data_IF_720029161138
#
_entry.id   IF_720029161138
#
_cell.length_a   1.000
_cell.length_b   1.000
_cell.length_c   1.000
_cell.angle_alpha   90.00
_cell.angle_beta   90.00
_cell.angle_gamma   90.00
#
_symmetry.space_group_name_H-M   'P 1'
#
loop_
_entity.id
_entity.type
_entity.pdbx_description
1 polymer ?
#
# COMPACT_ATOMS: atom_id res chain seq x y z
N UNK A 1 1.59 16.73 -7.36
CA UNK A 1 0.84 16.09 -6.56
C UNK A 1 -0.24 15.34 -7.14
N UNK A 2 -1.29 16.17 -7.65
CA UNK A 2 -2.25 15.54 -8.81
C UNK A 2 -1.91 14.42 -9.47
N UNK A 3 -0.42 14.26 -10.59
CA UNK A 3 -0.65 13.18 -11.33
C UNK A 3 0.46 12.33 -10.42
N UNK A 4 1.03 12.39 -9.46
CA UNK A 4 1.95 11.25 -8.69
C UNK A 4 0.97 10.97 -7.90
N UNK A 5 -0.25 10.94 -7.60
CA UNK A 5 -1.36 10.07 -7.15
C UNK A 5 -2.18 9.29 -8.26
N UNK A 6 -2.38 9.84 -9.32
CA UNK A 6 -2.84 9.12 -10.61
C UNK A 6 -1.56 7.85 -10.96
N UNK A 7 -0.93 7.51 -10.85
CA UNK A 7 0.47 7.18 -10.93
C UNK A 7 0.39 5.67 -10.40
N UNK A 8 0.07 6.26 -8.79
CA UNK A 8 -0.37 5.18 -7.94
C UNK A 8 -1.14 3.79 -8.56
N UNK A 9 -0.22 2.55 -8.47
CA UNK A 9 -1.05 1.25 -8.84
C UNK A 9 -1.44 1.34 -7.34
N UNK A 10 -2.74 1.09 -7.15
CA UNK A 10 -3.03 0.04 -5.83
C UNK A 10 -2.18 -0.92 -6.15
N UNK A 11 -2.08 -1.45 -4.86
CA UNK A 11 -1.03 -2.59 -4.91
C UNK A 11 -2.61 -3.78 -5.28
N UNK A 12 -1.97 -4.73 -5.85
CA UNK A 12 -2.48 -5.62 -6.05
C UNK A 12 -2.58 -6.60 -4.78
N UNK A 13 -3.23 -6.59 -4.00
CA UNK A 13 -3.84 -7.39 -2.91
C UNK A 13 -4.48 -6.52 -1.97
N UNK A 14 -5.86 -7.81 -1.60
CA UNK A 14 -6.65 -7.57 -1.05
C UNK A 14 -5.94 -7.03 0.87
N UNK A 15 -5.03 -7.44 0.63
CA UNK A 15 -4.61 -7.14 2.17
C UNK A 15 -3.59 -5.92 2.12
N UNK A 16 -2.84 -5.68 1.33
CA UNK A 16 -2.35 -3.89 1.74
C UNK A 16 -3.15 -2.49 2.15
N UNK A 17 -4.86 -2.75 2.19
CA UNK A 17 -5.54 -1.59 2.23
C UNK A 17 -6.31 -1.45 3.96
N UNK A 18 -5.88 -2.41 4.44
CA UNK A 18 -6.26 -2.41 6.20
C UNK A 18 -5.59 -1.27 6.83
N UNK A 19 -5.74 0.09 6.72
CA UNK A 19 -5.39 1.55 7.30
C UNK A 19 -6.34 1.08 8.32
N UNK A 20 -4.87 0.72 9.65
CA UNK A 20 -5.52 0.48 10.92
C UNK A 20 -6.36 1.98 11.37
N UNK A 21 -7.30 2.04 10.93
CA UNK A 21 -8.34 3.48 11.45
C UNK A 21 -8.65 3.09 13.03
N UNK A 22 -7.41 3.72 13.32
CA UNK A 22 -7.25 4.02 15.05
C UNK A 22 -8.37 5.19 15.41
N UNK A 23 -9.74 4.18 16.04
CA UNK A 23 -11.04 5.22 16.49
C UNK A 23 -10.11 6.15 17.58
N UNK A 24 -10.50 7.57 17.15
CA UNK A 24 -10.65 8.45 17.38
C UNK A 24 -11.40 9.27 17.93
N UNK A 25 -10.88 9.03 19.10
CA UNK A 25 -12.40 9.48 20.26
C UNK A 25 -12.24 8.67 21.34
N UNK A 26 -11.63 9.37 22.56
CA UNK A 26 -11.35 9.02 23.77
C UNK A 26 -12.06 10.34 24.61
N UNK A 27 -13.40 10.84 24.92
CA UNK A 27 -13.63 12.02 25.41
C UNK A 27 -14.00 11.31 26.70
N UNK A 28 -13.69 11.68 27.80
CA UNK A 28 -13.50 12.05 29.13
C UNK A 28 -14.99 11.88 29.03
N UNK A 29 -15.70 10.79 29.36
CA UNK A 29 -17.10 11.16 30.51
C UNK A 29 -17.60 9.77 31.56
N UNK A 30 -17.12 10.00 32.65
CA UNK A 30 -17.49 8.87 33.88
C UNK A 30 -19.39 9.19 33.83
N UNK A 31 -19.81 7.69 33.47
CA UNK A 31 -21.09 7.93 34.17
C UNK A 31 -21.38 6.24 34.47
N UNK A 32 -21.49 5.42 36.24
CA UNK A 32 -22.08 4.34 36.15
C UNK A 32 -23.27 3.45 35.53
N UNK A 33 -22.91 2.40 35.84
CA UNK A 33 -24.22 1.24 36.04
C UNK A 33 -24.69 0.51 34.95
N UNK A 34 -24.54 -0.59 34.89
CA UNK A 34 -25.35 -2.02 35.19
C UNK A 34 -24.17 -3.22 34.56
N UNK A 35 -24.82 -4.40 34.86
CA UNK A 35 -24.26 -5.58 35.11
C UNK A 35 -25.04 -6.35 34.08
N UNK A 36 -25.20 -7.16 32.95
CA UNK A 36 -25.75 -7.71 31.71
C UNK A 36 -25.15 -8.81 31.15
N UNK A 37 -25.80 -10.28 31.82
CA UNK A 37 -25.39 -11.49 31.36
C UNK A 37 -24.27 -11.65 30.28
N UNK A 38 -23.62 -12.82 30.82
CA UNK A 38 -22.51 -13.43 29.62
C UNK A 38 -22.26 -13.67 28.86
N UNK A 39 -21.90 -13.45 28.03
CA UNK A 39 -21.33 -14.56 26.71
C UNK A 39 -20.01 -15.05 27.20
N UNK A 40 -20.14 -16.40 27.07
CA UNK A 40 -18.68 -17.01 27.80
C UNK A 40 -17.62 -17.05 26.56
N UNK A 41 -16.39 -16.12 26.70
CA UNK A 41 -15.39 -15.92 25.69
C UNK A 41 -14.56 -17.48 25.51
N UNK A 42 -14.97 -17.86 23.78
CA UNK A 42 -14.22 -18.52 23.34
C UNK A 42 -12.83 -18.98 23.74
N UNK A 43 -12.37 -20.21 24.36
CA UNK A 43 -11.03 -20.83 25.03
C UNK A 43 -9.77 -20.29 24.09
N UNK A 44 -9.22 -19.69 24.68
CA UNK A 44 -7.63 -19.75 24.21
C UNK A 44 -7.03 -19.02 23.32
N UNK A 45 -6.57 -17.83 23.84
CA UNK A 45 -5.56 -16.64 23.19
C UNK A 45 -5.28 -15.91 24.42
N UNK A 46 -4.30 -16.00 24.70
CA UNK A 46 -3.78 -15.22 26.03
C UNK A 46 -3.18 -13.79 25.48
N UNK A 47 -4.47 -13.32 24.41
CA UNK A 47 -4.09 -11.97 24.18
C UNK A 47 -3.65 -11.08 25.89
N UNK A 48 -2.51 -10.42 25.61
CA UNK A 48 -2.04 -9.02 26.45
C UNK A 48 -2.93 -8.15 26.47
N UNK A 49 -3.69 -7.75 27.22
CA UNK A 49 -4.28 -6.44 27.50
C UNK A 49 -3.88 -5.27 26.63
N UNK A 50 -2.18 -5.03 26.59
CA UNK A 50 -1.85 -4.26 25.60
C UNK A 50 -1.16 -4.70 24.64
N UNK A 51 -1.86 -5.82 23.69
CA UNK A 51 -1.03 -6.49 22.22
C UNK A 51 0.32 -6.71 22.74
N UNK A 52 1.23 -7.55 21.69
CA UNK A 52 2.22 -7.69 21.57
C UNK A 52 3.04 -6.40 21.87
N UNK A 53 4.41 -6.79 23.05
CA UNK A 53 5.41 -5.16 22.98
C UNK A 53 5.81 -5.33 21.66
N UNK A 54 5.81 -4.15 21.11
CA UNK A 54 6.60 -3.93 20.24
C UNK A 54 8.26 -4.21 20.32
N UNK A 55 8.98 -5.02 19.97
CA UNK A 55 10.45 -4.63 19.90
C UNK A 55 10.92 -3.77 18.90
N UNK A 56 11.00 -2.80 19.67
CA UNK A 56 12.49 -2.09 18.04
C UNK A 56 13.59 -1.72 18.46
N UNK A 57 14.24 -2.82 19.33
CA UNK A 57 15.56 -3.24 19.05
C UNK A 57 15.93 -4.43 18.47
N UNK A 58 15.26 -4.24 17.22
CA UNK A 58 15.98 -5.28 16.29
C UNK A 58 17.67 -5.08 15.41
N UNK A 59 17.74 -6.21 15.60
CA UNK A 59 18.90 -6.55 14.40
C UNK A 59 18.64 -7.04 13.23
N UNK A 60 19.86 -6.65 12.28
CA UNK A 60 19.43 -6.81 10.61
C UNK A 60 19.12 -8.09 10.66
N UNK A 61 19.78 -8.87 11.10
CA UNK A 61 19.57 -10.61 11.23
C UNK A 61 18.38 -10.81 12.19
N UNK A 62 17.72 -10.29 12.61
CA UNK A 62 16.56 -10.43 13.31
C UNK A 62 15.46 -10.13 12.70
N UNK A 63 15.74 -9.27 11.97
CA UNK A 63 14.85 -8.91 11.20
C UNK A 63 14.23 -10.04 9.76
N UNK A 64 15.69 -10.17 9.32
CA UNK A 64 15.57 -11.09 8.08
C UNK A 64 15.10 -12.43 8.91
N UNK A 65 15.25 -13.02 9.88
CA UNK A 65 14.73 -14.20 11.05
C UNK A 65 13.29 -14.24 10.76
N UNK A 66 12.51 -13.12 11.11
CA UNK A 66 11.30 -12.78 11.58
C UNK A 66 10.64 -13.31 10.24
N UNK A 67 11.02 -12.30 8.87
CA UNK A 67 10.22 -12.58 7.84
C UNK A 67 10.17 -14.40 6.91
N UNK A 68 11.29 -14.89 7.59
CA UNK A 68 12.30 -16.31 7.18
C UNK A 68 10.59 -17.14 7.88
N UNK A 69 10.11 -16.65 9.07
CA UNK A 69 9.64 -17.51 10.06
C UNK A 69 8.12 -16.76 9.16
N UNK A 70 7.85 -16.56 9.50
CA UNK A 70 6.55 -15.92 9.05
C UNK A 70 5.85 -15.91 7.32
N UNK A 71 6.69 -16.22 6.52
CA UNK A 71 6.69 -16.49 5.40
C UNK A 71 6.75 -18.11 5.26
N UNK A 72 7.40 -18.71 6.16
CA UNK A 72 7.20 -20.47 5.94
C UNK A 72 5.50 -20.69 6.73
N UNK A 73 5.58 -20.12 7.76
CA UNK A 73 3.89 -20.09 8.58
C UNK A 73 3.09 -20.16 7.68
N UNK A 74 3.09 -18.82 6.78
CA UNK A 74 1.47 -18.43 6.10
C UNK A 74 2.18 -19.07 4.75
N UNK A 75 2.77 -19.66 3.88
CA UNK A 75 2.92 -20.64 3.10
C UNK A 75 2.74 -22.08 3.31
N UNK A 76 2.65 -22.21 4.83
CA UNK A 76 2.43 -23.72 5.07
C UNK A 76 1.05 -23.76 5.31
N UNK A 77 0.12 -22.10 5.95
CA UNK A 77 -1.57 -22.39 6.24
C UNK A 77 -2.01 -21.97 4.48
N UNK A 78 -1.21 -21.31 3.60
CA UNK A 78 -1.64 -22.00 2.10
C UNK A 78 -2.13 -23.14 1.32
N UNK A 79 -0.62 -23.66 2.14
CA UNK A 79 -0.83 -25.10 1.29
C UNK A 79 -1.87 -26.22 1.60
N UNK A 80 -2.37 -25.77 3.58
CA UNK A 80 -2.98 -26.99 4.17
C UNK A 80 -4.06 -26.36 2.94
N UNK A 81 -4.91 -25.08 2.98
CA UNK A 81 -6.13 -24.44 2.51
C UNK A 81 -6.36 -25.14 1.09
N UNK A 82 -5.22 -25.31 0.36
CA UNK A 82 -5.11 -25.98 -1.16
C UNK A 82 -4.97 -27.25 -1.25
N UNK A 83 -4.74 -27.73 0.08
CA UNK A 83 -4.65 -29.27 0.12
C UNK A 83 -5.73 -29.97 -0.63
N UNK A 84 -5.84 -30.84 -1.57
CA UNK A 84 -6.99 -31.34 -1.97
C UNK A 84 -8.08 -32.10 -1.17
N UNK A 85 -9.20 -31.81 -1.25
CA UNK A 85 -9.70 -32.57 0.12
C UNK A 85 -9.93 -34.15 -0.33
N UNK A 86 -9.37 -34.41 -0.53
CA UNK A 86 -9.43 -36.07 -0.14
C UNK A 86 -10.35 -36.91 0.78
N UNK A 87 -11.11 -37.84 0.58
CA UNK A 87 -11.85 -38.87 1.10
C UNK A 87 -10.82 -39.66 2.52
N UNK A 88 -11.12 -39.56 3.80
CA UNK A 88 -12.15 -38.83 4.66
C UNK A 88 -12.07 -37.32 4.85
N UNK A 89 -10.83 -36.49 4.20
CA UNK A 89 -11.09 -35.33 4.44
C UNK A 89 -12.11 -34.38 4.88
N UNK A 90 -12.07 -33.54 5.47
CA UNK A 90 -13.87 -32.67 6.20
C UNK A 90 -13.98 -31.81 4.74
N UNK A 91 -15.62 -31.99 4.21
CA UNK A 91 -15.76 -30.74 3.40
C UNK A 91 -15.11 -29.41 3.52
N UNK A 92 -14.73 -28.67 2.57
CA UNK A 92 -14.61 -27.43 2.69
C UNK A 92 -15.26 -26.26 3.04
N UNK A 93 -15.18 -25.79 4.31
CA UNK A 93 -16.25 -24.66 4.64
C UNK A 93 -15.83 -23.58 4.87
N UNK A 94 -16.63 -22.11 5.54
CA UNK A 94 -16.10 -21.13 5.90
C UNK A 94 -14.90 -21.09 6.98
N UNK A 95 -15.17 -21.81 7.88
CA UNK A 95 -14.32 -21.83 8.95
C UNK A 95 -13.08 -22.33 8.63
N UNK A 96 -12.96 -23.52 7.80
CA UNK A 96 -11.63 -24.04 7.88
C UNK A 96 -10.70 -23.75 6.20
N UNK A 97 -11.54 -22.55 5.35
CA UNK A 97 -10.86 -22.26 4.82
C UNK A 97 -10.56 -21.01 4.68
N UNK A 98 -11.57 -20.24 4.20
CA UNK A 98 -11.64 -18.90 4.70
C UNK A 98 -11.02 -17.80 5.45
N UNK A 99 -11.54 -18.21 6.68
CA UNK A 99 -11.45 -17.58 8.21
C UNK A 99 -9.53 -18.02 8.54
N UNK A 100 -9.50 -19.67 7.80
CA UNK A 100 -8.13 -19.48 8.11
C UNK A 100 -7.15 -18.99 7.46
N UNK A 101 -7.25 -18.43 6.22
CA UNK A 101 -6.89 -17.66 5.29
C UNK A 101 -6.65 -16.09 5.67
N UNK A 102 -7.52 -15.63 6.68
CA UNK A 102 -7.33 -14.29 6.94
C UNK A 102 -6.89 -14.60 8.62
N UNK A 103 -6.93 -15.26 9.19
CA UNK A 103 -6.13 -15.81 10.39
C UNK A 103 -4.71 -16.07 9.88
N UNK A 104 -4.00 -16.38 8.89
CA UNK A 104 -2.79 -17.02 8.87
C UNK A 104 -2.12 -15.54 8.01
N UNK A 105 -2.93 -14.48 7.68
CA UNK A 105 -2.15 -13.46 7.02
C UNK A 105 -1.96 -12.37 7.98
N UNK A 106 -3.47 -12.33 8.77
CA UNK A 106 -3.18 -11.11 9.85
C UNK A 106 -1.99 -11.47 10.65
N UNK A 107 -1.17 -12.88 10.64
CA UNK A 107 -0.34 -13.41 11.78
C UNK A 107 0.67 -12.90 11.27
N UNK A 108 0.83 -13.46 9.45
CA UNK A 108 2.02 -12.55 8.92
C UNK A 108 2.26 -11.41 8.70
N UNK A 109 1.00 -10.47 8.79
CA UNK A 109 1.41 -9.11 8.91
C UNK A 109 1.52 -8.21 10.11
N UNK A 110 0.99 -8.97 11.56
CA UNK A 110 1.69 -8.98 12.45
C UNK A 110 2.99 -8.79 12.91
N UNK A 111 3.58 -10.11 12.16
CA UNK A 111 5.25 -10.60 12.36
C UNK A 111 5.76 -9.74 11.94
N UNK A 112 5.81 -9.30 10.62
CA UNK A 112 6.78 -8.34 9.96
C UNK A 112 6.32 -7.01 10.37
N UNK A 113 4.89 -6.40 10.75
CA UNK A 113 5.09 -4.90 10.42
C UNK A 113 5.49 -4.09 11.41
N UNK A 114 5.97 -4.41 12.76
CA UNK A 114 7.36 -3.93 13.67
C UNK A 114 8.41 -3.96 13.11
N UNK A 115 9.15 -4.44 12.09
CA UNK A 115 10.01 -4.55 12.02
C UNK A 115 10.10 -3.68 10.29
N UNK A 116 9.27 -3.61 9.16
CA UNK A 116 8.69 -3.36 8.52
C UNK A 116 8.92 -1.40 8.71
N UNK A 117 8.29 -0.43 9.88
CA UNK A 117 8.50 0.76 10.50
C UNK A 117 9.87 0.87 11.01
N UNK A 118 10.55 0.17 11.21
CA UNK A 118 12.23 0.54 11.17
C UNK A 118 12.79 0.95 9.79
N UNK A 119 12.40 0.12 8.92
CA UNK A 119 12.50 1.13 7.96
C UNK A 119 12.62 2.83 7.85
N UNK A 120 11.55 3.44 8.45
CA UNK A 120 11.40 4.79 8.55
C UNK A 120 11.88 5.48 9.89
N UNK A 121 11.94 4.83 10.85
CA UNK A 121 12.25 5.58 12.11
C UNK A 121 13.63 4.56 12.98
N UNK A 122 14.13 3.78 12.39
CA UNK A 122 15.49 3.86 13.47
C UNK A 122 16.78 4.09 12.88
N UNK A 123 17.50 4.91 14.10
CA UNK A 123 18.75 5.63 13.96
C UNK A 123 19.32 4.99 13.39
N UNK A 124 19.95 3.82 13.49
CA UNK A 124 20.73 2.74 12.69
C UNK A 124 20.60 2.64 11.44
N UNK A 125 21.75 2.85 10.46
CA UNK A 125 21.22 2.82 8.94
C UNK A 125 21.25 0.85 8.31
N UNK A 126 21.83 0.14 9.06
CA UNK A 126 22.01 -1.39 8.31
C UNK A 126 20.95 -1.58 9.21
N UNK A 127 19.46 -1.39 10.24
CA UNK A 127 18.66 -1.51 10.37
C UNK A 127 17.45 -1.34 9.81
N UNK A 128 17.67 0.12 9.03
CA UNK A 128 16.70 0.74 8.25
C UNK A 128 16.95 -0.30 7.08
N UNK A 129 18.38 -0.38 6.22
CA UNK A 129 18.69 -1.22 5.29
C UNK A 129 17.72 -2.80 5.34
N UNK A 130 18.06 -3.42 6.11
CA UNK A 130 17.25 -4.79 6.64
C UNK A 130 15.78 -4.69 6.27
N UNK A 131 15.07 -3.38 6.98
CA UNK A 131 13.74 -3.09 7.21
C UNK A 131 13.02 -2.73 5.95
N UNK A 132 13.93 -2.28 4.80
CA UNK A 132 13.44 -1.66 3.15
C UNK A 132 13.66 -3.03 2.74
N UNK A 133 14.45 -4.12 2.97
CA UNK A 133 14.79 -5.18 2.05
C UNK A 133 13.67 -6.01 2.86
N UNK A 134 13.23 -6.21 3.89
CA UNK A 134 12.34 -7.06 4.69
C UNK A 134 10.75 -6.61 3.77
N UNK A 135 10.13 -5.11 3.22
CA UNK A 135 9.16 -4.39 2.91
C UNK A 135 9.29 -4.52 1.35
N UNK A 136 10.48 -5.18 0.80
CA UNK A 136 10.61 -5.94 -0.51
C UNK A 136 9.96 -6.97 -0.94
N UNK A 137 11.10 -7.61 0.01
CA UNK A 137 10.45 -9.46 0.19
C UNK A 137 9.10 -9.53 0.60
N UNK A 138 8.16 -8.99 1.75
CA UNK A 138 6.67 -8.72 1.46
C UNK A 138 5.97 -8.76 0.48
N UNK A 139 6.21 -7.64 -0.25
CA UNK A 139 5.69 -6.68 -1.20
C UNK A 139 5.87 -8.01 -2.05
N UNK A 140 6.84 -8.18 -2.74
CA UNK A 140 7.28 -9.47 -3.67
C UNK A 140 6.04 -10.80 -3.33
N UNK A 141 6.15 -11.23 -2.54
CA UNK A 141 5.86 -12.41 -1.61
C UNK A 141 4.28 -12.45 -1.68
N UNK A 142 3.46 -11.43 -0.50
CA UNK A 142 2.24 -11.29 -1.28
C UNK A 142 1.78 -11.27 -2.70
N UNK A 143 2.31 -10.93 -3.34
CA UNK A 143 2.20 -10.60 -5.26
C UNK A 143 2.14 -11.85 -5.46
N UNK A 144 3.49 -12.99 -5.18
CA UNK A 144 3.34 -14.37 -5.32
C UNK A 144 1.79 -15.30 -5.29
N UNK A 145 1.49 -14.87 -3.60
CA UNK A 145 0.33 -15.92 -2.98
C UNK A 145 -0.70 -15.55 -3.30
N UNK A 146 -0.92 -14.35 -3.31
CA UNK A 146 -2.26 -13.87 -4.13
C UNK A 146 -2.60 -14.60 -5.46
N UNK A 147 -1.94 -14.96 -6.50
CA UNK A 147 -1.80 -15.45 -7.76
C UNK A 147 -1.79 -16.55 -7.59
N UNK A 148 -2.21 -17.64 -6.19
CA UNK A 148 -2.01 -19.22 -6.08
C UNK A 148 -3.62 -19.38 -6.73
N UNK A 149 -3.71 -19.80 -7.71
CA UNK A 149 -5.38 -20.81 -8.40
C UNK A 149 -5.77 -21.86 -7.66
N UNK A 150 -4.36 -22.43 -6.81
CA UNK A 150 -4.96 -23.61 -5.91
C UNK A 150 -5.85 -23.61 -4.75
N UNK A 151 -5.60 -22.04 -4.02
CA UNK A 151 -5.89 -21.20 -3.01
C UNK A 151 -7.26 -20.73 -3.59
N UNK A 152 -7.43 -20.27 -4.32
CA UNK A 152 -8.34 -19.49 -4.96
C UNK A 152 -9.56 -21.25 -4.96
N UNK A 153 -9.22 -21.68 -5.99
CA UNK A 153 -10.39 -22.90 -6.10
C UNK A 153 -10.50 -23.27 -4.84
N UNK A 154 -9.70 -23.47 -3.85
CA UNK A 154 -10.56 -23.67 -2.19
C UNK A 154 -11.48 -22.67 -1.54
N UNK A 155 -11.06 -21.35 -2.10
CA UNK A 155 -12.24 -20.67 -1.38
C UNK A 155 -13.48 -20.82 -1.99
N UNK A 156 -13.06 -21.04 -3.54
CA UNK A 156 -14.65 -21.16 -4.38
C UNK A 156 -15.53 -22.00 -4.39
N UNK A 157 -14.83 -23.51 -3.57
CA UNK A 157 -15.30 -24.64 -3.15
C UNK A 157 -16.35 -24.36 -1.71
N UNK A 158 -15.49 -23.60 -0.97
CA UNK A 158 -16.15 -23.18 0.60
C UNK A 158 -17.40 -22.15 -0.17
N UNK A 159 -17.00 -21.26 -0.69
CA UNK A 159 -18.44 -20.42 -1.26
C UNK A 159 -19.62 -20.94 -1.65
N UNK A 160 -19.34 -22.01 -2.87
CA UNK A 160 -20.64 -22.27 -3.09
C UNK A 160 -21.33 -23.67 -2.90
N UNK A 161 -20.75 -23.80 -1.36
CA UNK A 161 -21.64 -24.92 -0.35
C UNK A 161 -22.55 -23.83 -0.20
N UNK A 162 -22.53 -22.64 -0.09
CA UNK A 162 -24.09 -21.65 0.30
C UNK A 162 -23.95 -21.86 1.93
N UNK A 163 -23.50 -21.98 2.52
CA UNK A 163 -23.17 -22.13 3.85
C UNK A 163 -24.01 -20.98 4.46
N UNK A 164 -24.57 -20.48 5.72
CA UNK A 164 -25.29 -20.06 5.86
C UNK A 164 -24.97 -18.71 6.84
N UNK A 165 -23.61 -17.99 6.11
CA UNK A 165 -23.46 -17.05 6.77
C UNK A 165 -23.82 -15.69 7.20
N UNK A 166 -23.65 -14.73 8.12
CA UNK A 166 -24.34 -13.63 8.77
C UNK A 166 -22.91 -12.74 9.17
N UNK A 167 -22.92 -11.61 9.18
CA UNK A 167 -22.49 -10.42 9.98
C UNK A 167 -21.42 -10.07 9.43
N UNK A 168 -19.84 -10.20 10.35
CA UNK A 168 -18.43 -10.18 9.12
C UNK A 168 -18.05 -11.50 8.68
N UNK A 169 -18.76 -12.60 8.89
CA UNK A 169 -18.02 -14.25 8.10
C UNK A 169 -18.88 -13.58 6.69
N UNK A 170 -19.88 -13.50 6.83
CA UNK A 170 -20.36 -12.80 5.05
C UNK A 170 -19.83 -12.14 4.43
N UNK A 171 -19.21 -10.93 5.15
CA UNK A 171 -18.56 -9.99 4.86
C UNK A 171 -17.12 -10.25 4.41
N UNK A 172 -16.54 -11.33 5.33
CA UNK A 172 -15.25 -11.44 5.15
C UNK A 172 -15.80 -12.29 3.84
N UNK A 173 -16.22 -13.20 3.26
CA UNK A 173 -16.10 -14.03 2.49
C UNK A 173 -16.83 -13.26 0.97
N UNK A 174 -17.44 -12.75 1.47
CA UNK A 174 -17.60 -11.34 -0.13
C UNK A 174 -16.66 -10.45 -0.55
N UNK A 175 -15.94 -10.06 0.22
CA UNK A 175 -14.62 -9.20 0.21
C UNK A 175 -13.74 -9.99 -0.68
N UNK A 176 -13.07 -10.99 0.48
CA UNK A 176 -12.32 -11.93 -0.85
C UNK A 176 -12.59 -12.71 -1.48
N UNK A 177 -13.81 -13.19 -2.26
CA UNK A 177 -14.07 -13.51 -3.35
C UNK A 177 -14.45 -12.07 -4.50
N UNK A 178 -14.28 -11.37 -4.20
CA UNK A 178 -14.99 -9.39 -4.45
C UNK A 178 -12.90 -9.68 -5.36
N UNK A 179 -12.50 -9.70 -4.26
CA UNK A 179 -10.74 -9.38 -4.54
C UNK A 179 -10.15 -10.19 -5.48
N UNK A 180 -10.12 -11.74 -4.79
CA UNK A 180 -9.75 -12.83 -6.52
C UNK A 180 -10.28 -12.22 -7.85
N UNK A 181 -11.48 -12.08 -7.91
CA UNK A 181 -12.38 -11.44 -8.87
C UNK A 181 -11.42 -10.01 -9.75
N UNK A 182 -11.32 -9.01 -8.82
CA UNK A 182 -10.33 -7.98 -9.09
C UNK A 182 -8.93 -8.46 -9.57
N UNK A 183 -8.20 -9.19 -9.51
CA UNK A 183 -7.08 -9.58 -9.40
C UNK A 183 -7.05 -10.26 -10.51
N UNK A 184 -8.42 -10.79 -11.16
CA UNK A 184 -8.57 -11.53 -12.18
C UNK A 184 -8.71 -13.27 -12.04
N UNK A 185 -8.80 -13.68 -11.21
CA UNK A 185 -8.63 -14.92 -10.93
C UNK A 185 -9.97 -15.62 -11.43
N UNK A 186 -11.04 -14.53 -11.91
CA UNK A 186 -12.15 -15.47 -12.63
C UNK A 186 -12.08 -15.01 -14.24
N UNK A 187 -11.00 -14.65 -14.80
CA UNK A 187 -11.08 -14.76 -16.48
C UNK A 187 -10.19 -15.96 -16.49
N UNK A 188 -10.57 -16.33 -17.71
CA UNK A 188 -9.53 -17.07 -18.74
C UNK A 188 -8.62 -17.41 -18.92
N UNK A 189 -7.30 -18.66 -18.93
CA UNK A 189 -6.25 -18.51 -18.34
C UNK A 189 -5.18 -17.36 -19.39
N UNK A 190 -5.71 -17.09 -20.84
CA UNK A 190 -5.48 -15.96 -21.73
C UNK A 190 -5.33 -14.86 -21.24
N UNK A 191 -6.21 -14.08 -21.07
CA UNK A 191 -7.03 -13.31 -20.39
C UNK A 191 -5.63 -12.48 -19.09
N UNK A 192 -5.65 -13.74 -17.87
CA UNK A 192 -5.00 -13.37 -17.25
C UNK A 192 -3.56 -13.22 -17.50
N UNK A 193 -2.87 -13.73 -18.40
CA UNK A 193 -1.53 -13.66 -18.79
C UNK A 193 -1.60 -12.12 -19.06
N UNK A 194 -2.71 -11.90 -20.08
CA UNK A 194 -2.45 -11.01 -20.39
C UNK A 194 -2.77 -9.38 -19.10
N UNK A 195 -3.40 -9.25 -18.35
CA UNK A 195 -3.96 -8.76 -16.97
C UNK A 195 -2.36 -8.86 -16.14
N UNK A 196 -1.56 -9.47 -16.42
CA UNK A 196 -0.17 -9.64 -15.81
C UNK A 196 0.25 -9.17 -16.28
N UNK A 197 0.90 -8.79 -17.37
CA UNK A 197 1.58 -7.73 -18.42
C UNK A 197 1.39 -6.80 -18.75
N UNK A 198 0.03 -5.85 -18.49
CA UNK A 198 -0.48 -5.04 -17.92
C UNK A 198 0.15 -3.93 -16.68
N UNK A 199 -0.39 -5.20 -15.39
CA UNK A 199 0.18 -4.72 -14.18
C UNK A 199 1.61 -4.27 -13.71
N UNK A 200 1.93 -5.84 -14.74
CA UNK A 200 3.82 -5.43 -14.78
C UNK A 200 4.12 -4.08 -15.41
N UNK A 201 3.55 -3.77 -16.64
CA UNK A 201 4.37 -2.60 -17.26
C UNK A 201 3.38 -1.01 -16.42
N UNK A 202 2.14 -1.14 -15.99
CA UNK A 202 2.17 0.00 -15.39
C UNK A 202 2.83 -0.10 -13.92
N UNK A 203 3.53 -0.60 -13.05
CA UNK A 203 4.87 -0.45 -12.32
C UNK A 203 5.85 -0.09 -13.04
N UNK A 204 6.27 -0.52 -13.74
CA UNK A 204 7.53 -0.21 -14.69
C UNK A 204 7.13 1.49 -15.19
N UNK A 205 6.17 1.81 -15.52
CA UNK A 205 5.84 3.47 -15.67
C UNK A 205 5.58 3.53 -14.35
N UNK A 206 5.36 3.63 -13.19
CA UNK A 206 5.33 4.31 -11.67
C UNK A 206 6.35 4.45 -11.68
N UNK A 207 7.21 3.42 -11.75
CA UNK A 207 8.54 3.45 -11.07
C UNK A 207 9.63 4.95 -12.16
N UNK A 208 9.51 4.24 -13.36
CA UNK A 208 10.05 5.59 -14.01
C UNK A 208 9.59 7.06 -13.87
N UNK A 209 8.21 6.78 -14.31
CA UNK A 209 7.64 7.97 -13.46
C UNK A 209 8.14 8.91 -12.37
N UNK A 210 8.05 8.05 -11.35
CA UNK A 210 9.36 9.14 -9.83
C UNK A 210 10.52 8.79 -9.92
N UNK A 211 10.86 8.15 -11.02
CA UNK A 211 12.72 8.87 -10.89
C UNK A 211 13.29 9.82 -11.96
N UNK A 212 12.30 10.05 -13.11
CA UNK A 212 12.29 11.26 -13.75
C UNK A 212 11.81 12.32 -12.68
N UNK A 213 10.84 12.41 -11.80
CA UNK A 213 10.55 13.16 -10.89
C UNK A 213 11.97 13.60 -9.85
N UNK A 214 12.41 12.85 -9.10
CA UNK A 214 13.50 12.55 -8.85
C UNK A 214 14.46 13.39 -9.05
N UNK A 215 15.20 12.87 -10.62
CA UNK A 215 16.25 13.21 -11.13
C UNK A 215 16.11 14.60 -12.02
N UNK A 216 14.82 14.99 -12.17
CA UNK A 216 14.65 16.88 -12.36
C UNK A 216 15.42 17.16 -11.27
N UNK A 217 16.31 18.13 -11.71
CA UNK A 217 17.32 19.37 -11.72
C UNK A 217 16.65 21.06 -11.89
N UNK A 218 15.21 20.87 -12.51
CA UNK A 218 15.00 22.08 -12.73
C UNK A 218 14.65 23.03 -11.24
N UNK A 219 14.44 24.34 -11.64
CA UNK A 219 14.52 25.44 -10.67
C UNK A 219 14.00 26.21 -11.32
N UNK A 220 13.44 27.09 -10.31
CA UNK A 220 13.43 28.93 -10.75
C UNK A 220 14.65 29.70 -10.54
N UNK A 221 15.06 30.43 -11.55
CA UNK A 221 16.10 31.26 -11.13
C UNK A 221 15.69 32.73 -10.75
N UNK A 222 15.38 33.33 -9.41
CA UNK A 222 14.64 34.19 -9.34
C UNK A 222 15.96 35.26 -8.65
N UNK A 223 15.93 36.69 -9.22
CA UNK A 223 15.98 37.92 -8.56
C UNK A 223 16.38 37.67 -7.08
N UNK A 224 17.35 37.99 -6.48
CA UNK A 224 16.98 38.13 -4.71
C UNK A 224 16.35 38.83 -4.22
N UNK A 225 16.21 39.97 -4.67
CA UNK A 225 15.20 41.22 -4.44
C UNK A 225 13.87 40.76 -4.53
N UNK A 226 13.40 39.63 -5.62
CA UNK A 226 12.20 39.18 -5.54
C UNK A 226 12.24 38.26 -4.14
N UNK A 227 12.82 38.04 -3.20
CA UNK A 227 12.66 36.93 -2.30
C UNK A 227 13.13 37.62 -0.87
N UNK A 228 12.98 39.27 -0.85
CA UNK A 228 13.22 39.71 0.03
C UNK A 228 12.01 39.92 0.96
N UNK A 229 10.78 39.52 1.13
CA UNK A 229 9.65 39.14 2.17
C UNK A 229 9.90 37.91 2.48
N UNK A 230 10.40 36.84 1.92
CA UNK A 230 10.66 35.35 2.44
C UNK A 230 11.47 35.14 3.65
N UNK A 231 11.29 34.34 4.64
CA UNK A 231 12.61 34.29 6.06
C UNK A 231 14.06 34.22 5.97
N UNK A 232 14.50 34.99 6.04
CA UNK A 232 15.60 35.42 5.88
C UNK A 232 17.05 33.93 6.01
N UNK A 233 16.84 33.01 7.37
CA UNK A 233 17.22 31.72 6.99
C UNK A 233 16.99 30.63 5.69
N UNK A 234 15.73 30.34 5.69
CA UNK A 234 15.38 29.74 4.00
C UNK A 234 16.06 30.35 3.09
N UNK A 235 15.65 31.76 2.50
CA UNK A 235 16.77 32.43 1.74
C UNK A 235 18.27 32.14 1.53
N UNK A 236 18.65 32.27 2.44
CA UNK A 236 20.30 32.05 2.56
C UNK A 236 20.68 30.63 2.42
N UNK A 237 19.84 29.99 2.96
CA UNK A 237 20.34 28.34 2.81
C UNK A 237 19.79 27.81 1.03
N UNK A 238 18.90 28.85 0.44
CA UNK A 238 18.99 28.38 -1.10
C UNK A 238 20.37 28.68 -2.14
N UNK A 239 20.93 27.47 -3.06
CA UNK A 239 21.53 27.86 -4.00
C UNK A 239 21.95 29.53 -4.54
N UNK A 240 22.84 29.60 -5.31
CA UNK A 240 22.78 30.84 -5.77
C UNK A 240 24.09 30.10 -7.36
N UNK A 241 23.33 30.76 -8.63
CA UNK A 241 23.95 31.00 -9.61
C UNK A 241 25.39 31.59 -9.76
N UNK A 242 26.13 31.48 -10.46
CA UNK A 242 27.03 32.43 -10.60
C UNK A 242 27.04 33.54 -11.50
N UNK A 243 25.71 33.78 -11.91
CA UNK A 243 25.53 34.99 -12.27
C UNK A 243 24.39 35.79 -10.97
N UNK A 244 24.54 35.53 -9.50
CA UNK A 244 24.03 36.01 -8.40
C UNK A 244 22.86 35.42 -8.15
N UNK A 245 21.81 34.98 -9.65
CA UNK A 245 20.20 34.44 -9.08
C UNK A 245 20.25 33.79 -7.85
N UNK A 246 19.18 33.53 -7.28
CA UNK A 246 18.84 32.23 -6.43
C UNK A 246 17.75 31.66 -6.78
N UNK A 247 18.51 30.09 -7.19
CA UNK A 247 17.78 28.71 -7.39
C UNK A 247 16.73 28.31 -5.90
N UNK A 248 15.33 28.55 -6.48
CA UNK A 248 14.42 28.16 -5.94
C UNK A 248 14.26 26.75 -6.46
N UNK A 249 14.59 25.60 -5.63
CA UNK A 249 14.34 24.21 -6.31
C UNK A 249 12.24 24.00 -5.81
N UNK A 250 11.72 22.75 -7.05
CA UNK A 250 11.39 22.41 -6.24
C UNK A 250 10.53 21.01 -6.22
N UNK A 251 11.16 21.00 -5.53
CA UNK A 251 10.87 19.88 -3.93
C UNK A 251 10.13 20.73 -3.20
N UNK A 252 9.06 20.00 -2.99
CA UNK A 252 7.49 20.10 -1.78
C UNK A 252 8.02 21.38 -0.75
N UNK A 253 8.90 20.94 0.30
CA UNK A 253 9.24 21.90 1.36
C UNK A 253 9.89 23.21 0.67
N UNK A 254 10.49 23.37 -0.11
CA UNK A 254 11.04 24.55 -0.76
C UNK A 254 9.52 25.72 -1.69
N UNK A 255 8.84 24.89 -2.75
CA UNK A 255 7.41 25.22 -3.22
C UNK A 255 6.56 25.76 -1.86
N UNK A 256 6.60 25.10 -0.90
CA UNK A 256 5.52 25.62 -0.05
C UNK A 256 6.12 27.21 0.60
N UNK A 257 7.12 26.93 1.15
CA UNK A 257 7.53 28.26 1.97
C UNK A 257 7.52 29.25 0.88
N UNK A 258 7.57 29.50 -0.52
CA UNK A 258 7.73 30.50 -1.31
C UNK A 258 6.30 30.74 -1.55
N UNK A 259 4.95 29.67 -1.96
CA UNK A 259 3.58 29.73 -2.25
C UNK A 259 2.68 30.16 -1.06
N UNK A 260 3.80 30.09 0.00
CA UNK A 260 2.75 30.59 1.78
C UNK A 260 3.25 32.00 2.06
N UNK A 261 4.38 31.87 1.61
CA UNK A 261 5.27 33.33 2.37
C UNK A 261 5.05 34.37 1.58
N UNK A 262 5.51 34.04 0.18
CA UNK A 262 5.64 35.55 -0.67
C UNK A 262 4.63 36.40 -0.97
N UNK A 263 4.88 37.43 -0.90
CA UNK A 263 3.52 38.38 -1.53
C UNK A 263 3.85 38.62 -3.10
N UNK A 264 4.80 38.20 -3.98
CA UNK A 264 4.87 38.73 -5.04
C UNK A 264 4.00 37.21 -6.21
N UNK A 265 3.37 37.73 -6.92
CA UNK A 265 2.04 36.93 -7.01
C UNK A 265 2.74 36.53 -8.65
N UNK A 266 3.66 36.97 -9.31
CA UNK A 266 4.35 36.60 -10.57
C UNK A 266 5.06 35.91 -10.14
N UNK A 267 5.90 35.61 -8.58
CA UNK A 267 6.95 34.48 -8.49
C UNK A 267 6.34 33.22 -8.23
N UNK A 268 5.01 33.68 -7.44
CA UNK A 268 4.22 32.40 -7.08
C UNK A 268 3.60 31.80 -8.13
N UNK A 269 3.05 32.42 -9.61
CA UNK A 269 2.65 32.16 -10.92
C UNK A 269 3.70 31.03 -11.67
N UNK A 270 4.66 31.79 -11.48
CA UNK A 270 5.98 31.35 -12.28
C UNK A 270 6.60 29.69 -11.55
N UNK A 271 6.37 29.97 -10.03
CA UNK A 271 6.94 28.67 -9.20
C UNK A 271 6.03 27.41 -9.41
N UNK A 272 4.47 28.13 -9.80
CA UNK A 272 3.67 27.00 -9.77
C UNK A 272 3.56 26.61 -11.27
N UNK A 273 3.87 27.21 -12.71
CA UNK A 273 3.69 26.27 -13.49
C UNK A 273 5.02 25.66 -13.57
N UNK A 274 6.01 26.01 -13.28
CA UNK A 274 7.53 24.85 -12.82
C UNK A 274 6.93 23.86 -12.13
N UNK A 275 6.79 23.52 -11.32
CA UNK A 275 6.21 23.02 -10.02
C UNK A 275 5.12 21.98 -10.83
N UNK A 276 4.48 22.38 -11.17
CA UNK A 276 3.00 21.51 -12.41
C UNK A 276 4.06 20.85 -13.32
N UNK A 277 4.59 21.48 -14.21
CA UNK A 277 5.25 20.89 -15.43
C UNK A 277 6.47 19.71 -15.29
N UNK A 278 6.76 20.08 -13.96
CA UNK A 278 8.57 19.11 -13.20
C UNK A 278 8.02 17.64 -14.48
N UNK A 279 9.20 17.80 -15.11
CA UNK A 279 9.72 16.37 -15.97
C UNK A 279 8.49 16.11 -16.87
N UNK A 280 8.21 16.74 -17.62
CA UNK A 280 6.56 16.80 -18.47
C UNK A 280 7.02 15.97 -19.50
N UNK A 281 7.93 16.66 -20.26
CA UNK A 281 8.37 16.36 -21.57
C UNK A 281 9.14 14.25 -21.36
N UNK A 282 9.35 13.53 -20.29
CA UNK A 282 9.63 12.24 -19.95
C UNK A 282 8.01 12.23 -19.50
N UNK A 283 7.82 12.80 -18.97
CA UNK A 283 6.14 12.13 -17.94
C UNK A 283 4.85 12.21 -18.56
N UNK A 284 4.80 13.00 -19.08
CA UNK A 284 3.19 13.25 -20.11
C UNK A 284 3.54 11.89 -21.06
N UNK A 285 4.06 10.95 -21.45
CA UNK A 285 3.77 9.95 -22.84
C UNK A 285 4.07 8.60 -21.69
N UNK A 286 4.42 8.71 -20.33
CA UNK A 286 3.98 7.51 -19.30
C UNK A 286 3.04 7.66 -19.15
N UNK A 287 2.71 8.72 -19.27
CA UNK A 287 0.93 9.29 -18.34
C UNK A 287 -0.11 8.48 -19.17
N UNK A 288 0.37 9.20 -20.61
CA UNK A 288 -0.54 8.54 -21.55
C UNK A 288 -1.06 7.05 -21.72
N UNK A 289 0.16 6.62 -22.03
CA UNK A 289 0.57 4.52 -22.23
C UNK A 289 -0.13 4.17 -20.68
N UNK A 290 0.03 4.75 -19.42
CA UNK A 290 -0.52 4.49 -18.41
C UNK A 290 -2.18 4.30 -18.39
N UNK A 291 -2.62 5.11 -18.41
CA UNK A 291 -4.32 5.60 -18.64
C UNK A 291 -4.56 4.55 -19.88
N UNK A 292 -3.66 4.61 -21.47
CA UNK A 292 -4.07 3.26 -21.92
C UNK A 292 -4.67 2.06 -21.64
N UNK A 293 -3.43 1.53 -20.81
CA UNK A 293 -3.43 0.50 -20.07
C UNK A 293 -4.11 0.10 -18.61
N UNK A 294 -4.96 1.61 -17.92
CA UNK A 294 -5.82 0.86 -17.18
C UNK A 294 -7.14 1.08 -17.70
N UNK A 295 -7.47 1.41 -18.45
CA UNK A 295 -8.39 1.52 -19.63
C UNK A 295 -8.94 -0.05 -20.18
N UNK A 296 -7.38 -0.63 -20.48
CA UNK A 296 -7.31 -2.36 -21.27
C UNK A 296 -7.69 -3.42 -19.82
N UNK A 297 -7.34 -3.10 -18.57
CA UNK A 297 -7.27 -3.69 -16.98
C UNK A 297 -8.82 -3.45 -17.09
N UNK A 298 -9.10 -2.34 -16.98
CA UNK A 298 -10.55 -2.54 -16.41
C UNK A 298 -11.74 -3.02 -17.38
N UNK A 299 -11.04 -3.14 -18.70
CA UNK A 299 -12.01 -3.60 -19.93
C UNK A 299 -11.53 -5.24 -19.45
N UNK A 300 -10.75 -5.87 -19.25
CA UNK A 300 -10.18 -7.33 -19.19
C UNK A 300 -10.73 -7.64 -18.05
N UNK A 301 -10.94 -6.80 -17.03
CA UNK A 301 -12.29 -7.82 -15.20
C UNK A 301 -13.78 -7.05 -15.34
N UNK A 302 -14.14 -6.75 -17.00
CA UNK A 302 -15.39 -6.16 -17.38
C UNK A 302 -16.01 -5.26 -16.60
N UNK A 303 -15.11 -4.28 -16.39
CA UNK A 303 -15.67 -2.19 -15.58
C UNK A 303 -15.69 -1.94 -16.79
N UNK A 304 -16.81 -0.94 -16.89
CA UNK A 304 -16.90 -0.24 -17.81
C UNK A 304 -15.69 1.25 -18.06
N UNK A 305 -15.29 1.55 -17.00
CA UNK A 305 -14.03 2.14 -17.10
C UNK A 305 -13.08 1.68 -16.06
N UNK A 306 -11.71 2.37 -16.06
CA UNK A 306 -10.97 2.61 -14.88
C UNK A 306 -11.56 3.11 -13.57
N UNK A 307 -12.35 4.41 -13.61
CA UNK A 307 -12.53 4.85 -12.51
C UNK A 307 -13.65 3.60 -11.78
N UNK A 308 -14.74 3.04 -12.51
CA UNK A 308 -15.52 2.33 -11.78
C UNK A 308 -14.61 1.10 -10.81
N UNK A 309 -13.64 0.62 -11.72
CA UNK A 309 -12.95 -0.34 -11.27
C UNK A 309 -11.83 0.07 -9.69
N UNK A 310 -11.78 1.35 -9.94
CA UNK A 310 -10.63 1.77 -9.08
C UNK A 310 -11.87 2.32 -7.33
N UNK A 311 -13.02 2.73 -7.41
CA UNK A 311 -13.80 3.15 -6.43
C UNK A 311 -14.57 2.39 -5.58
N UNK A 312 -14.75 0.59 -6.74
CA UNK A 312 -15.44 0.05 -6.01
C UNK A 312 -14.74 -0.41 -4.89
#
# INVERSE_FOLDING_TARGET
ILICVCMSVPPPSLFAQRSVVLPSGVSNGAIGGQAGAGLAPAAGLGRSPLGPSLDFDLSPSRIASIFASAKAEYSAALDRVAAPAHAPAPARTFANTVAVLEEAQARFMESVNTASFLSSVSPDKAVRDAARTLDEETESFLIETSQREDVYRAVREAADKGEPLSGEDRRLLDATLRSYAREGMELPAAKRVRGREVQKRLSELSIAFSENLKDDQDALEVDPARLADLPADFVSGLPRTAGGKVRVGLDYPTYRQVMKHSPDAGLRRELEAKFNNQAADKNVPLLEEALALRHEQASLLGYPSYADYAIE
#
